data_IF_304229622954
#
_entry.id   IF_304229622954
#
_cell.length_a   1.000
_cell.length_b   1.000
_cell.length_c   1.000
_cell.angle_alpha   90.00
_cell.angle_beta   90.00
_cell.angle_gamma   90.00
#
_symmetry.space_group_name_H-M   'P 1'
#
loop_
_entity.id
_entity.type
_entity.pdbx_description
1 polymer ?
#
# COMPACT_ATOMS: atom_id res chain seq x y z
N UNK A 1 11.69 21.32 -12.75
CA UNK A 1 9.90 20.72 -13.18
C UNK A 1 9.74 19.63 -11.46
N UNK A 2 9.31 20.24 -10.65
CA UNK A 2 8.90 19.67 -9.40
C UNK A 2 7.45 19.69 -9.71
N UNK A 3 6.80 18.47 -10.02
CA UNK A 3 5.26 17.87 -9.58
C UNK A 3 5.98 17.36 -8.19
N UNK A 4 5.77 18.31 -7.32
CA UNK A 4 5.74 17.75 -6.03
C UNK A 4 4.11 16.85 -5.37
N UNK A 5 4.15 15.59 -5.85
CA UNK A 5 2.86 15.07 -5.22
C UNK A 5 3.06 14.71 -4.27
N UNK A 6 2.35 16.01 -3.70
CA UNK A 6 1.97 15.78 -2.02
C UNK A 6 1.76 14.22 -1.61
N UNK A 7 2.25 13.41 -1.52
CA UNK A 7 1.74 12.54 -0.18
C UNK A 7 0.99 12.46 -0.37
N UNK A 8 -0.98 11.83 -0.89
CA UNK A 8 -2.13 11.76 0.20
C UNK A 8 -2.01 11.16 1.15
N UNK A 9 -2.60 12.00 2.47
CA UNK A 9 -2.51 12.05 3.48
C UNK A 9 -3.62 10.61 3.71
N UNK A 10 -3.20 10.14 4.55
CA UNK A 10 -3.46 8.28 5.32
C UNK A 10 -5.43 8.89 5.66
N UNK A 11 -5.29 9.88 6.43
CA UNK A 11 -6.57 10.28 6.49
C UNK A 11 -7.45 10.79 5.25
N UNK A 12 -6.75 11.62 4.43
CA UNK A 12 -7.78 11.81 3.10
C UNK A 12 -8.09 10.51 2.27
N UNK A 13 -6.77 9.58 2.39
CA UNK A 13 -7.43 8.21 1.77
C UNK A 13 -8.62 7.55 2.35
N UNK A 14 -8.46 7.46 3.60
CA UNK A 14 -9.71 6.69 4.07
C UNK A 14 -11.01 7.30 4.22
N UNK A 15 -11.15 8.52 3.90
CA UNK A 15 -12.02 9.49 3.99
C UNK A 15 -12.33 9.38 2.24
N UNK A 16 -11.79 9.27 1.59
CA UNK A 16 -12.29 8.64 -0.16
C UNK A 16 -12.95 7.12 -0.15
N UNK A 17 -12.36 6.22 0.69
CA UNK A 17 -12.87 4.93 0.76
C UNK A 17 -14.32 4.64 1.17
N UNK A 18 -14.44 5.73 1.95
CA UNK A 18 -16.01 5.75 1.99
C UNK A 18 -16.90 6.02 0.63
N UNK A 19 -16.77 6.91 -0.08
CA UNK A 19 -17.28 7.29 -1.34
C UNK A 19 -17.38 6.04 -2.39
N UNK A 20 -16.39 4.83 -2.48
CA UNK A 20 -16.15 3.82 -3.10
C UNK A 20 -17.08 2.66 -3.25
N UNK A 21 -17.57 1.92 -4.54
CA UNK A 21 -17.83 0.87 -4.09
C UNK A 21 -17.02 -0.06 -3.88
N UNK A 22 -17.56 -1.72 -3.25
CA UNK A 22 -16.25 -2.96 -3.24
C UNK A 22 -15.76 -2.81 -3.89
N UNK A 23 -16.15 -3.22 -5.57
CA UNK A 23 -15.10 -3.25 -6.61
C UNK A 23 -14.32 -2.67 -6.76
N UNK A 24 -14.48 -1.16 -6.67
CA UNK A 24 -13.53 -0.52 -6.75
C UNK A 24 -12.23 -0.27 -5.49
N UNK A 25 -12.87 -0.80 -4.58
CA UNK A 25 -11.86 -0.94 -3.39
C UNK A 25 -11.17 -1.96 -3.47
N UNK A 26 -11.50 -3.09 -3.52
CA UNK A 26 -10.93 -4.34 -4.07
C UNK A 26 -10.10 -4.03 -5.15
N UNK A 27 -10.29 -3.80 -6.01
CA UNK A 27 -9.36 -3.33 -7.68
C UNK A 27 -8.52 -2.24 -6.88
N UNK A 28 -7.94 -1.32 -5.87
CA UNK A 28 -7.27 -0.90 -5.67
C UNK A 28 -6.87 -1.73 -4.60
N UNK A 29 -7.32 -2.41 -4.04
CA UNK A 29 -6.32 -3.32 -2.81
C UNK A 29 -5.33 -4.02 -3.91
N UNK A 30 -5.71 -4.94 -4.61
CA UNK A 30 -5.17 -5.62 -5.35
C UNK A 30 -3.52 -4.41 -6.51
N UNK A 31 -4.07 -3.42 -7.02
CA UNK A 31 -2.90 -2.43 -7.37
C UNK A 31 -1.96 -2.54 -6.42
N UNK A 32 -2.32 -2.17 -5.05
CA UNK A 32 -1.19 -2.07 -4.08
C UNK A 32 -0.87 -3.14 -3.54
N UNK A 33 -1.52 -4.46 -3.67
CA UNK A 33 -0.64 -5.30 -3.56
C UNK A 33 0.16 -5.82 -4.65
N UNK A 34 0.21 -6.06 -5.63
CA UNK A 34 0.97 -5.93 -6.82
C UNK A 34 2.46 -4.63 -6.40
N UNK A 35 1.95 -3.79 -6.58
CA UNK A 35 3.01 -2.54 -6.24
C UNK A 35 4.19 -3.29 -5.02
N UNK A 36 3.29 -3.66 -3.90
CA UNK A 36 4.02 -4.18 -2.77
C UNK A 36 4.94 -5.50 -2.98
N UNK A 37 4.37 -6.09 -4.04
CA UNK A 37 5.44 -7.37 -4.50
C UNK A 37 6.44 -6.72 -4.93
N UNK A 38 6.28 -6.06 -5.99
CA UNK A 38 7.64 -5.43 -6.99
C UNK A 38 8.30 -4.69 -5.81
N UNK A 39 7.79 -4.20 -5.14
CA UNK A 39 8.71 -2.70 -4.55
C UNK A 39 9.81 -3.87 -3.72
N UNK A 40 9.41 -5.35 -3.26
CA UNK A 40 10.15 -6.26 -2.51
C UNK A 40 10.78 -7.37 -3.26
N UNK A 41 10.05 -7.41 -4.50
CA UNK A 41 11.33 -8.12 -5.46
C UNK A 41 12.18 -6.82 -5.80
N UNK A 42 12.51 -5.82 -6.03
CA UNK A 42 13.13 -5.01 -6.47
C UNK A 42 14.20 -4.48 -5.07
N UNK A 43 14.01 -4.96 -3.96
CA UNK A 43 15.11 -4.74 -2.90
C UNK A 43 15.20 -5.84 -2.46
N UNK A 44 14.64 -6.90 -3.29
CA UNK A 44 15.92 -8.43 -3.11
C UNK A 44 16.45 -8.25 -4.44
N UNK A 45 16.30 -8.43 -4.92
CA UNK A 45 17.22 -7.64 -6.20
C UNK A 45 18.63 -6.74 -5.92
N UNK A 46 18.32 -5.60 -5.20
CA UNK A 46 18.92 -4.64 -5.08
C UNK A 46 20.18 -5.19 -3.38
N UNK A 47 19.34 -6.09 -2.69
CA UNK A 47 20.34 -6.71 -1.79
C UNK A 47 21.04 -7.61 -2.37
N UNK A 48 20.72 -8.67 -3.23
CA UNK A 48 21.80 -9.29 -3.82
C UNK A 48 22.50 -8.52 -4.98
N UNK A 49 22.65 -7.59 -5.20
CA UNK A 49 23.52 -6.79 -5.78
C UNK A 49 24.55 -6.29 -5.14
N UNK A 50 24.25 -5.32 -3.57
CA UNK A 50 24.91 -5.67 -2.69
C UNK A 50 26.02 -6.31 -2.44
N UNK A 51 25.87 -7.64 -2.18
CA UNK A 51 26.12 -9.08 -1.44
C UNK A 51 27.14 -9.31 -2.86
N UNK A 52 27.60 -9.27 -3.96
CA UNK A 52 28.01 -9.45 -5.08
C UNK A 52 28.64 -8.43 -5.51
N UNK A 53 28.53 -7.72 -5.37
CA UNK A 53 29.28 -5.83 -5.90
C UNK A 53 30.54 -5.66 -4.82
N UNK A 54 31.57 -5.20 -5.12
CA UNK A 54 32.76 -4.77 -4.47
C UNK A 54 32.90 -3.56 -4.37
N UNK A 55 32.13 -2.47 -5.40
CA UNK A 55 32.28 -1.06 -5.49
C UNK A 55 31.55 -0.45 -4.53
N UNK A 56 31.97 0.35 -3.53
CA UNK A 56 31.53 1.11 -2.38
C UNK A 56 30.33 2.11 -3.12
N UNK A 57 30.55 3.13 -3.80
CA UNK A 57 29.70 3.81 -4.43
C UNK A 57 28.68 3.31 -4.92
N UNK A 58 28.51 1.88 -5.71
CA UNK A 58 27.02 1.37 -6.16
C UNK A 58 26.59 0.85 -5.05
N UNK A 59 27.09 0.14 -4.05
CA UNK A 59 26.32 -0.24 -2.65
C UNK A 59 25.74 0.60 -1.97
N UNK A 60 26.36 2.10 -2.31
CA UNK A 60 25.88 3.37 -1.50
C UNK A 60 24.35 3.50 -2.20
N UNK A 61 24.93 3.72 -3.27
CA UNK A 61 23.46 3.89 -3.78
C UNK A 61 22.11 3.02 -3.86
N UNK A 62 22.43 2.08 -3.90
CA UNK A 62 21.65 0.62 -3.59
C UNK A 62 20.94 0.42 -2.36
N UNK A 63 21.88 0.74 -1.29
CA UNK A 63 21.24 1.18 -0.06
C UNK A 63 20.02 2.06 0.03
N UNK A 64 20.52 3.13 -0.37
CA UNK A 64 19.69 4.58 -0.22
C UNK A 64 18.41 4.21 -1.10
N UNK A 65 18.43 3.62 -2.43
CA UNK A 65 17.66 2.99 -2.86
C UNK A 65 16.36 2.28 -2.45
N UNK A 66 16.65 0.88 -1.48
CA UNK A 66 16.22 0.17 -0.88
C UNK A 66 15.56 1.12 0.34
N UNK A 67 16.45 1.76 0.89
CA UNK A 67 15.38 2.78 2.28
C UNK A 67 14.28 4.03 1.51
N UNK A 68 14.40 4.76 0.16
CA UNK A 68 13.09 5.31 -0.24
C UNK A 68 12.31 4.14 -0.52
N UNK A 69 12.52 3.05 -1.01
CA UNK A 69 11.27 2.06 -1.61
C UNK A 69 10.73 1.46 -0.03
N UNK A 70 11.58 1.32 1.07
CA UNK A 70 10.60 0.94 2.63
C UNK A 70 9.92 2.08 3.13
N UNK A 71 10.00 3.17 2.64
CA UNK A 71 9.18 4.45 3.12
C UNK A 71 7.92 4.14 1.98
N UNK A 72 7.88 4.50 0.65
CA UNK A 72 6.93 3.57 -0.05
C UNK A 72 6.10 2.87 0.27
N UNK A 73 6.90 1.26 0.28
CA UNK A 73 6.22 0.32 1.34
C UNK A 73 5.52 0.76 2.07
N UNK A 74 5.89 1.50 3.61
CA UNK A 74 5.34 1.31 4.87
C UNK A 74 4.08 2.38 4.45
N UNK A 75 4.20 3.16 3.92
CA UNK A 75 3.01 3.95 2.80
C UNK A 75 1.73 3.42 2.73
N UNK A 76 2.54 2.42 1.86
CA UNK A 76 1.32 1.06 1.31
C UNK A 76 0.61 -0.03 2.27
N UNK A 77 1.57 -0.20 2.97
CA UNK A 77 1.05 -1.11 3.99
C UNK A 77 -0.06 -0.97 4.90
N UNK A 78 -0.20 0.84 5.12
CA UNK A 78 -0.89 1.79 5.36
C UNK A 78 -2.25 1.88 4.65
N UNK A 79 -2.57 1.88 3.89
CA UNK A 79 -3.34 2.16 2.64
C UNK A 79 -4.02 0.25 2.66
N UNK A 80 -3.05 -0.46 3.11
CA UNK A 80 -3.84 -1.79 2.99
C UNK A 80 -4.83 -2.18 3.68
N UNK A 81 -4.07 -1.82 4.97
CA UNK A 81 -4.63 -1.63 6.17
C UNK A 81 -6.02 -1.07 6.79
N UNK A 82 -6.11 0.49 6.15
CA UNK A 82 -7.54 0.95 5.95
C UNK A 82 -8.15 0.68 4.87
N UNK A 83 -7.92 0.18 3.86
CA UNK A 83 -8.60 -0.96 3.45
C UNK A 83 -9.81 -2.05 3.85
N UNK A 84 -8.77 -2.67 4.50
CA UNK A 84 -9.19 -4.12 4.48
C UNK A 84 -10.06 -3.25 6.32
N UNK A 85 -9.73 -3.07 6.92
CA UNK A 85 -10.52 -2.15 7.67
C UNK A 85 -11.96 -1.70 6.91
N UNK A 86 -12.18 -1.13 6.02
CA UNK A 86 -13.56 -0.33 5.29
C UNK A 86 -14.37 -1.78 4.84
N UNK A 87 -13.34 -2.82 4.40
CA UNK A 87 -14.11 -3.99 3.65
C UNK A 87 -14.90 -4.31 4.95
N UNK A 88 -13.85 -4.85 6.06
CA UNK A 88 -14.81 -5.39 7.01
C UNK A 88 -15.81 -4.27 8.08
N UNK A 89 -15.55 -3.05 8.28
CA UNK A 89 -16.62 -2.40 8.21
C UNK A 89 -17.72 -2.81 7.81
N UNK A 90 -17.78 -2.41 6.13
CA UNK A 90 -19.16 -2.79 5.21
C UNK A 90 -19.87 -4.18 5.76
N UNK A 91 -18.63 -5.01 5.50
CA UNK A 91 -19.30 -6.68 5.63
C UNK A 91 -20.07 -6.79 6.97
N UNK A 92 -19.35 -6.00 8.56
CA UNK A 92 -20.49 -6.17 9.66
C UNK A 92 -21.93 -5.29 9.58
N UNK A 93 -21.94 -4.43 8.73
CA UNK A 93 -23.07 -3.45 8.28
C UNK A 93 -24.19 -4.25 7.66
N UNK A 94 -23.76 -4.64 6.64
CA UNK A 94 -24.44 -5.90 6.09
C UNK A 94 -24.99 -7.10 6.82
N UNK A 95 -24.77 -7.40 7.99
CA UNK A 95 -24.92 -8.78 8.70
C UNK A 95 -26.04 -7.84 9.88
N UNK A 96 -25.86 -6.79 10.03
CA UNK A 96 -26.91 -6.06 10.83
C UNK A 96 -28.21 -5.69 10.35
N UNK A 97 -27.94 -5.26 9.55
CA UNK A 97 -29.60 -5.11 8.21
C UNK A 97 -29.72 -6.14 8.03
N UNK A 98 -29.47 -7.56 7.53
CA UNK A 98 -30.21 -8.56 7.46
C UNK A 98 -31.14 -9.62 8.79
N UNK A 99 -30.12 -8.85 10.24
CA UNK A 99 -30.57 -9.62 11.43
C UNK A 99 -31.95 -8.04 11.19
N UNK A 100 -32.23 -7.09 11.22
CA UNK A 100 -33.15 -6.06 11.65
C UNK A 100 -34.64 -5.66 10.55
N UNK A 101 -34.34 -7.16 10.04
CA UNK A 101 -35.80 -7.17 9.16
C UNK A 101 -36.85 -8.27 9.89
N UNK A 102 -37.17 -8.37 11.10
CA UNK A 102 -38.22 -8.67 11.59
C UNK A 102 -38.84 -7.95 12.44
N UNK A 103 -40.15 -6.98 11.82
CA UNK A 103 -41.16 -6.78 12.98
C UNK A 103 -41.85 -6.23 12.07
#
# INVERSE_FOLDING_TARGET
>A
MSSETTPIHIEDFKLALEDLTNENIESVLSQLENSLSKLRETNEYLDNEIKSNADPDSNTLYQETIAENEQVIKSQLERVAAIKQELAKRGQQSKVEEEGIYL
#
